data_IF_630435205356
#
_entry.id   IF_630435205356
#
_cell.length_a   1.000
_cell.length_b   1.000
_cell.length_c   1.000
_cell.angle_alpha   90.00
_cell.angle_beta   90.00
_cell.angle_gamma   90.00
#
_symmetry.space_group_name_H-M   'P 1'
#
loop_
_entity.id
_entity.type
_entity.pdbx_description
1 polymer ?
#
# COMPACT_ATOMS: atom_id res chain seq x y z
N UNK A 1 12.99 -8.91 3.15
CA UNK A 1 12.15 -9.67 3.02
C UNK A 1 11.56 -10.24 1.49
N UNK A 2 10.84 -11.14 1.45
CA UNK A 2 10.82 -12.25 -0.27
C UNK A 2 9.94 -11.08 -1.37
N UNK A 3 9.73 -9.51 -0.88
CA UNK A 3 8.92 -8.73 -1.88
C UNK A 3 8.77 -8.81 -3.37
N UNK A 4 10.39 -8.81 -3.77
CA UNK A 4 10.81 -8.32 -5.29
C UNK A 4 10.81 -9.57 -5.88
N UNK A 5 10.62 -10.89 -5.27
CA UNK A 5 10.51 -12.27 -6.11
C UNK A 5 9.03 -12.57 -6.29
N UNK A 6 8.15 -12.04 -5.01
CA UNK A 6 6.83 -11.83 -4.72
C UNK A 6 6.29 -10.73 -6.48
N UNK A 7 6.84 -9.86 -6.43
CA UNK A 7 6.32 -8.99 -7.34
C UNK A 7 6.52 -9.44 -8.80
N UNK A 8 8.07 -10.04 -9.02
CA UNK A 8 8.64 -10.96 -10.32
C UNK A 8 7.37 -11.62 -10.84
N UNK A 9 7.15 -13.00 -9.16
CA UNK A 9 5.87 -13.68 -10.05
C UNK A 9 4.78 -13.15 -10.42
N UNK A 10 4.71 -12.46 -9.97
CA UNK A 10 2.86 -11.45 -10.31
C UNK A 10 3.36 -10.84 -11.31
N UNK A 11 4.14 -10.44 -12.55
CA UNK A 11 4.12 -9.87 -13.29
C UNK A 11 4.54 -11.34 -14.60
N UNK A 12 6.05 -12.12 -14.09
CA UNK A 12 5.43 -12.46 -15.02
C UNK A 12 5.57 -13.55 -15.44
N UNK A 13 4.05 -14.22 -14.02
CA UNK A 13 3.45 -15.50 -14.25
C UNK A 13 2.05 -15.39 -14.04
N UNK A 14 2.17 -14.55 -12.99
CA UNK A 14 0.16 -14.09 -12.70
C UNK A 14 -0.23 -13.54 -13.93
N UNK A 15 0.37 -12.18 -13.70
CA UNK A 15 -0.72 -11.40 -14.84
C UNK A 15 -0.85 -12.15 -16.62
N UNK A 16 0.39 -12.84 -16.59
CA UNK A 16 -0.03 -13.56 -18.30
C UNK A 16 -0.82 -15.11 -18.20
N UNK A 17 -1.09 -15.21 -17.17
CA UNK A 17 -2.26 -16.43 -16.81
C UNK A 17 -3.78 -16.01 -16.54
N UNK A 18 -3.43 -14.90 -16.08
CA UNK A 18 -5.27 -14.18 -16.10
C UNK A 18 -5.50 -13.38 -17.56
N UNK A 19 -4.48 -13.00 -17.76
CA UNK A 19 -4.41 -12.40 -19.76
C UNK A 19 -5.15 -13.76 -20.77
N UNK A 20 -4.50 -14.81 -19.93
CA UNK A 20 -5.12 -16.09 -21.17
C UNK A 20 -6.73 -16.44 -20.50
N UNK A 21 -7.31 -15.64 -19.58
CA UNK A 21 -7.90 -16.33 -19.04
C UNK A 21 -9.44 -15.18 -19.19
N UNK A 22 -9.23 -13.88 -19.58
CA UNK A 22 -10.28 -12.52 -19.60
C UNK A 22 -9.28 -11.96 -20.55
N UNK A 23 -10.24 -11.13 -21.28
CA UNK A 23 -9.37 -9.66 -21.98
C UNK A 23 -9.43 -8.77 -20.79
N UNK A 24 -7.97 -8.15 -20.82
CA UNK A 24 -7.39 -6.86 -20.02
C UNK A 24 -6.87 -5.95 -20.61
N UNK A 25 -7.66 -4.72 -19.93
CA UNK A 25 -6.63 -3.80 -20.31
C UNK A 25 -5.30 -3.10 -19.74
N UNK A 26 -4.22 -3.48 -20.39
CA UNK A 26 -2.63 -3.55 -19.57
C UNK A 26 -2.65 -2.44 -18.96
N UNK A 27 -3.68 -1.45 -19.32
CA UNK A 27 -3.16 0.52 -19.24
C UNK A 27 -4.12 0.44 -18.18
N UNK A 28 -4.91 -0.68 -17.47
CA UNK A 28 -6.03 -0.17 -16.53
C UNK A 28 -5.69 -1.16 -15.72
N UNK A 29 -4.47 -1.42 -14.56
CA UNK A 29 -4.07 -2.23 -13.51
C UNK A 29 -3.76 -1.68 -12.01
N UNK A 30 -4.45 -2.14 -11.31
CA UNK A 30 -4.06 -1.66 -9.94
C UNK A 30 -3.97 -2.57 -9.29
N UNK A 31 -2.78 -2.25 -7.99
CA UNK A 31 -1.98 -3.36 -6.83
C UNK A 31 -3.16 -2.56 -5.69
N UNK A 32 -3.61 -3.39 -4.89
CA UNK A 32 -4.01 -2.73 -3.66
C UNK A 32 -3.44 -4.20 -2.58
N UNK A 33 -3.40 -3.24 -1.29
CA UNK A 33 -2.47 -4.12 -0.59
C UNK A 33 -3.08 -3.04 0.87
N UNK A 34 -3.46 -4.41 1.47
CA UNK A 34 -3.82 -3.82 3.46
C UNK A 34 -2.68 -4.45 4.42
N UNK A 35 -2.30 -3.14 5.32
CA UNK A 35 -1.23 -3.79 6.21
C UNK A 35 0.14 -3.95 5.94
N UNK A 36 1.04 -5.52 5.77
CA UNK A 36 1.61 -5.64 4.92
C UNK A 36 1.92 -5.47 3.60
N UNK A 37 0.24 -6.30 3.22
CA UNK A 37 0.13 -5.54 1.95
C UNK A 37 0.56 -4.41 1.40
N UNK A 38 -0.19 -3.62 2.24
CA UNK A 38 -0.08 -1.80 1.56
C UNK A 38 1.52 -1.93 1.54
N UNK A 39 2.20 -2.09 2.36
CA UNK A 39 3.93 -2.33 2.46
C UNK A 39 4.11 -2.54 1.28
N UNK A 40 3.86 -4.12 0.51
CA UNK A 40 4.25 -4.23 -0.39
C UNK A 40 3.72 -3.76 -1.77
N UNK A 41 2.57 -2.59 -1.76
CA UNK A 41 2.46 -1.85 -2.31
C UNK A 41 3.13 -0.59 -2.79
N UNK A 42 3.68 -0.42 -1.25
CA UNK A 42 4.46 0.99 -1.71
C UNK A 42 5.43 0.97 -1.92
N UNK A 43 6.40 -0.54 -1.77
CA UNK A 43 7.67 -1.13 -2.54
C UNK A 43 7.32 -1.19 -3.72
N UNK A 44 6.29 -1.56 -4.16
CA UNK A 44 6.24 -1.87 -5.59
C UNK A 44 6.51 -0.27 -6.51
N UNK A 45 5.51 0.38 -5.76
CA UNK A 45 5.34 1.78 -6.49
C UNK A 45 7.00 2.57 -6.43
N UNK A 46 7.34 2.41 -5.33
CA UNK A 46 8.55 2.76 -4.99
C UNK A 46 9.75 2.56 -6.24
N UNK A 47 10.23 1.23 -6.01
CA UNK A 47 10.97 0.37 -6.53
C UNK A 47 10.67 0.24 -7.91
N UNK A 48 9.57 -0.29 -8.41
CA UNK A 48 8.79 -0.81 -9.78
C UNK A 48 7.20 0.51 -10.24
N UNK A 49 7.45 1.57 -10.37
CA UNK A 49 6.37 2.39 -10.55
C UNK A 49 5.35 2.23 -12.14
N UNK A 50 6.09 1.29 -12.97
CA UNK A 50 5.84 0.83 -14.11
C UNK A 50 4.85 -0.56 -14.05
N UNK A 51 4.67 -0.96 -13.03
CA UNK A 51 4.35 -2.28 -12.85
C UNK A 51 2.71 -1.77 -12.65
N UNK A 52 2.19 -1.19 -12.01
CA UNK A 52 0.61 -0.97 -11.90
C UNK A 52 0.39 0.81 -12.61
N UNK A 53 -0.47 0.93 -13.16
CA UNK A 53 -0.99 2.34 -13.03
C UNK A 53 -1.69 2.97 -11.82
N UNK A 54 -2.52 2.11 -10.98
CA UNK A 54 -3.01 2.52 -9.74
C UNK A 54 -2.52 1.67 -8.74
N UNK A 55 -2.25 2.13 -7.63
CA UNK A 55 -1.73 1.82 -6.55
C UNK A 55 -2.20 2.18 -5.07
N UNK A 56 -2.85 1.10 -4.34
CA UNK A 56 -3.84 1.24 -3.26
C UNK A 56 -3.28 0.49 -2.00
N UNK A 57 -2.62 1.65 -0.76
CA UNK A 57 -2.27 0.90 -0.26
C UNK A 57 -2.96 1.51 1.18
N UNK A 58 -3.99 0.48 1.66
CA UNK A 58 -4.82 0.70 3.33
C UNK A 58 -3.85 0.46 4.65
N UNK A 59 -3.24 1.35 5.17
CA UNK A 59 -3.35 1.15 6.17
C UNK A 59 -1.26 0.86 6.65
N UNK A 60 -0.69 1.13 5.19
CA UNK A 60 0.55 0.21 5.22
C UNK A 60 1.35 0.55 6.66
N UNK A 61 1.93 -0.71 6.69
CA UNK A 61 2.78 -0.99 7.67
C UNK A 61 4.50 -0.45 7.67
N UNK A 62 4.17 1.05 7.57
CA UNK A 62 4.98 1.60 7.15
C UNK A 62 6.02 1.52 8.40
N UNK A 63 5.76 1.54 9.51
CA UNK A 63 6.68 1.45 10.46
C UNK A 63 7.71 0.09 10.47
N UNK A 64 7.33 -1.27 9.64
CA UNK A 64 7.92 -1.67 9.81
C UNK A 64 10.00 -1.82 8.87
N UNK A 65 10.44 -2.12 9.92
CA UNK A 65 12.05 -2.56 10.07
C UNK A 65 12.34 -0.95 9.79
N UNK A 66 12.41 -0.37 10.61
CA UNK A 66 12.73 1.13 10.80
C UNK A 66 12.37 2.10 9.69
N UNK A 67 11.02 2.48 9.25
CA UNK A 67 10.69 3.09 8.20
C UNK A 67 11.40 2.52 6.79
N UNK A 68 12.05 1.20 6.58
CA UNK A 68 13.17 0.91 5.71
C UNK A 68 12.39 1.31 4.47
N UNK A 69 11.12 1.12 3.93
CA UNK A 69 10.55 1.27 2.66
C UNK A 69 10.24 3.14 2.58
N UNK A 70 10.88 3.75 3.07
CA UNK A 70 11.04 5.47 2.94
C UNK A 70 12.32 5.20 2.55
N UNK A 71 13.06 4.33 2.04
CA UNK A 71 14.37 4.49 1.76
C UNK A 71 14.30 4.47 0.22
N UNK A 72 12.93 3.55 -0.77
CA UNK A 72 13.36 3.27 -0.99
C UNK A 72 12.31 4.36 -2.52
N UNK A 73 12.06 5.55 -1.48
CA UNK A 73 11.41 6.70 -2.36
C UNK A 73 12.73 7.50 -2.99
N UNK A 74 14.05 6.75 -2.65
CA UNK A 74 15.09 7.47 -3.56
C UNK A 74 14.99 7.37 -5.08
N UNK A 75 14.92 8.32 -5.95
CA UNK A 75 14.87 8.01 -7.23
C UNK A 75 13.37 8.04 -7.71
N UNK A 76 12.47 7.69 -6.95
CA UNK A 76 11.34 7.85 -7.58
C UNK A 76 10.83 8.99 -8.43
N UNK A 77 11.23 10.13 -8.34
CA UNK A 77 10.76 10.76 -9.27
C UNK A 77 11.74 10.38 -10.17
N UNK A 78 12.77 10.42 -10.58
CA UNK A 78 13.20 9.83 -11.88
C UNK A 78 12.82 8.45 -12.71
N UNK A 79 12.57 8.07 -11.75
CA UNK A 79 11.36 6.08 -11.98
C UNK A 79 10.20 6.53 -13.07
N UNK A 80 9.77 7.57 -12.15
CA UNK A 80 8.22 8.02 -12.61
C UNK A 80 8.37 8.78 -13.82
N UNK A 81 9.26 9.64 -13.94
CA UNK A 81 9.78 10.69 -14.97
C UNK A 81 9.97 9.50 -16.16
N UNK A 82 10.56 8.46 -16.40
CA UNK A 82 10.83 7.70 -17.54
C UNK A 82 10.07 6.86 -17.68
N UNK A 83 8.30 7.13 -17.03
CA UNK A 83 7.26 5.81 -17.47
C UNK A 83 6.24 7.01 -18.86
N UNK A 84 5.78 6.18 -19.49
CA UNK A 84 4.67 7.20 -20.54
C UNK A 84 3.93 7.39 -19.68
N UNK A 85 3.12 7.40 -18.27
CA UNK A 85 2.12 7.95 -18.10
C UNK A 85 2.43 7.64 -16.14
N UNK A 86 1.78 8.93 -15.78
CA UNK A 86 2.18 8.76 -13.98
C UNK A 86 1.13 7.73 -13.19
N UNK A 87 1.84 7.19 -12.10
CA UNK A 87 0.80 5.98 -11.15
C UNK A 87 0.39 6.79 -10.45
N UNK A 88 -0.94 6.58 -9.96
CA UNK A 88 -1.89 6.57 -9.00
C UNK A 88 -1.68 6.27 -7.85
N UNK A 89 -1.69 6.83 -6.75
CA UNK A 89 -1.11 6.60 -5.02
C UNK A 89 -2.66 6.75 -4.35
N UNK A 90 -3.31 5.89 -4.35
CA UNK A 90 -4.24 6.15 -2.87
C UNK A 90 -3.95 5.48 -1.84
N UNK A 91 -3.72 5.95 -0.50
CA UNK A 91 -3.48 6.31 0.81
C UNK A 91 -4.43 6.03 2.02
N UNK A 92 -4.27 5.32 2.32
CA UNK A 92 -6.18 5.21 3.85
C UNK A 92 -5.40 5.01 4.86
N UNK A 93 -5.45 5.02 6.11
CA UNK A 93 -5.66 4.26 7.46
C UNK A 93 -7.16 5.02 8.28
N UNK A 94 -6.82 4.23 9.02
CA UNK A 94 -7.83 4.12 10.64
C UNK A 94 -7.71 5.33 11.01
N UNK A 95 -8.12 6.14 11.65
CA UNK A 95 -8.09 7.28 12.79
C UNK A 95 -8.15 6.81 14.54
N UNK A 96 -8.37 5.86 14.45
CA UNK A 96 -7.96 4.76 15.91
C UNK A 96 -7.13 3.61 15.46
N UNK A 97 -5.91 3.60 14.38
CA UNK A 97 -4.90 3.19 14.29
C UNK A 97 -3.62 2.83 15.14
N UNK A 98 -3.49 4.54 14.99
CA UNK A 98 -2.62 4.52 16.31
C UNK A 98 -3.19 5.28 17.12
N UNK A 99 -2.36 5.21 18.07
CA UNK A 99 -2.55 5.41 19.63
C UNK A 99 -2.00 6.79 19.94
N UNK A 100 -2.68 7.77 20.03
CA UNK A 100 -2.29 9.37 20.61
C UNK A 100 -0.50 9.57 21.39
N UNK A 101 0.07 9.66 20.67
CA UNK A 101 1.63 10.13 21.27
C UNK A 101 0.65 11.34 22.08
N UNK A 102 0.67 11.08 23.58
CA UNK A 102 0.64 12.07 24.75
C UNK A 102 -0.04 13.25 24.20
N UNK A 103 -1.79 13.35 24.33
CA UNK A 103 -2.39 14.84 24.19
C UNK A 103 -3.38 14.38 25.56
N UNK A 104 -3.91 15.72 25.93
CA UNK A 104 -4.89 15.34 27.02
C UNK A 104 -6.01 14.79 26.31
N UNK A 105 -6.25 13.59 27.18
CA UNK A 105 -8.08 13.01 27.08
C UNK A 105 -8.91 13.56 26.54
N UNK A 106 -9.62 13.14 24.99
CA UNK A 106 -10.89 14.08 24.58
C UNK A 106 -12.36 13.75 25.39
N UNK A 107 -12.86 15.04 25.24
CA UNK A 107 -14.50 14.88 25.99
C UNK A 107 -15.34 14.57 24.29
N UNK A 108 -16.05 13.99 24.44
CA UNK A 108 -17.26 14.53 23.20
C UNK A 108 -16.97 12.57 22.65
N UNK A 109 -17.68 12.99 21.70
CA UNK A 109 -18.03 11.71 20.53
C UNK A 109 -17.37 10.18 20.60
N UNK A 110 -15.87 10.84 20.98
CA UNK A 110 -14.67 9.62 21.68
C UNK A 110 -15.31 8.67 22.55
N UNK A 111 -15.93 9.26 23.57
CA UNK A 111 -16.23 8.27 24.44
C UNK A 111 -17.40 7.11 23.70
N UNK A 112 -17.90 7.69 23.01
CA UNK A 112 -18.92 6.49 22.09
C UNK A 112 -17.83 5.10 21.72
N UNK A 113 -16.73 5.82 21.10
CA UNK A 113 -16.04 4.76 20.38
C UNK A 113 -15.65 3.88 21.54
N UNK A 114 -14.95 4.51 22.77
CA UNK A 114 -14.29 3.64 23.53
C UNK A 114 -15.99 2.49 24.52
N UNK A 115 -16.82 3.28 24.25
CA UNK A 115 -18.31 1.96 24.27
C UNK A 115 -18.06 0.83 23.67
N UNK A 116 -18.13 0.72 22.04
CA UNK A 116 -17.91 0.37 20.74
C UNK A 116 -16.74 -0.56 21.49
N UNK A 117 -15.86 -1.10 21.77
CA UNK A 117 -15.02 -2.20 21.88
C UNK A 117 -15.75 -3.68 21.63
N UNK A 118 -15.24 -4.23 20.66
CA UNK A 118 -15.68 -5.55 20.08
C UNK A 118 -14.97 -6.75 21.45
N UNK A 119 -16.45 -7.22 21.22
CA UNK A 119 -16.17 -8.19 22.52
C UNK A 119 -15.03 -8.48 22.97
N UNK A 120 -14.57 -8.45 23.92
CA UNK A 120 -13.63 -9.16 24.62
C UNK A 120 -13.71 -10.61 24.52
N UNK A 121 -12.43 -10.61 25.03
CA UNK A 121 -11.88 -12.17 25.55
C UNK A 121 -12.44 -12.64 26.62
#
# INVERSE_FOLDING_TARGET
GGADRFLDFIERELKPLIAGLAPLDPARQALFGHSYGGLCTLHALFTRPGMFQTYLAASPSIWYGERVVLSELAGLAKRTAALPGKPALMLSAGELEQFRTRGPAPQGHEAVAAERRMVGE
#
